data_IF_863185960220
#
_entry.id   IF_863185960220
#
_cell.length_a   1.000
_cell.length_b   1.000
_cell.length_c   1.000
_cell.angle_alpha   90.00
_cell.angle_beta   90.00
_cell.angle_gamma   90.00
#
_symmetry.space_group_name_H-M   'P 1'
#
loop_
_entity.id
_entity.type
_entity.pdbx_description
1 polymer ?
#
# COMPACT_ATOMS: atom_id res chain seq x y z
N UNK A 1 5.07 -2.88 -6.90
CA UNK A 1 4.79 -2.09 -5.56
C UNK A 1 5.92 -1.64 -4.52
N UNK A 2 5.95 -0.93 -3.66
CA UNK A 2 6.65 -0.36 -2.92
C UNK A 2 6.28 0.03 -1.66
N UNK A 3 6.96 -0.43 -0.27
CA UNK A 3 6.59 -0.38 0.74
C UNK A 3 6.91 1.39 1.44
N UNK A 4 7.18 2.22 0.45
CA UNK A 4 8.20 3.35 1.01
C UNK A 4 8.15 4.17 -0.70
N UNK A 5 7.92 5.47 -0.85
CA UNK A 5 8.76 6.43 -1.63
C UNK A 5 9.39 7.48 -1.12
N UNK A 6 10.46 7.89 -1.70
CA UNK A 6 11.31 8.65 -1.60
C UNK A 6 11.30 9.96 -1.94
N UNK A 7 11.46 11.32 -1.42
CA UNK A 7 11.35 12.85 -1.88
C UNK A 7 9.71 12.68 -2.07
N UNK A 8 8.95 13.86 -3.20
CA UNK A 8 7.96 14.60 -3.08
C UNK A 8 7.03 13.40 -4.15
N UNK A 9 6.05 12.99 -3.76
CA UNK A 9 5.13 12.54 -4.57
C UNK A 9 4.08 13.24 -5.54
N UNK A 10 3.62 12.24 -7.22
CA UNK A 10 3.00 12.99 -7.90
C UNK A 10 1.09 13.13 -6.92
N UNK A 11 0.96 12.07 -6.39
CA UNK A 11 -0.60 11.91 -6.31
C UNK A 11 -0.36 11.47 -4.19
N UNK A 12 -0.82 12.36 -4.01
CA UNK A 12 -1.06 12.07 -2.14
C UNK A 12 -1.61 11.13 -1.50
N UNK A 13 -1.45 10.08 -0.86
CA UNK A 13 -1.86 9.10 -0.16
C UNK A 13 -3.38 9.27 -0.18
N UNK A 14 -3.40 10.35 0.36
CA UNK A 14 -5.56 11.00 1.19
C UNK A 14 -5.94 10.96 -0.64
N UNK A 15 -5.58 11.68 -1.35
CA UNK A 15 -6.43 11.72 -2.79
C UNK A 15 -6.92 10.17 -4.05
N UNK A 16 -5.79 9.15 -3.30
CA UNK A 16 -6.32 7.75 -3.85
C UNK A 16 -7.11 7.55 -3.49
N UNK A 17 -8.10 7.14 -4.55
CA UNK A 17 -9.55 6.15 -4.32
C UNK A 17 -9.46 5.01 -4.41
N UNK A 18 -8.97 4.25 -5.49
CA UNK A 18 -8.66 3.02 -6.34
C UNK A 18 -7.16 2.78 -6.85
N UNK A 19 -6.75 1.56 -6.14
CA UNK A 19 -5.48 1.15 -7.18
C UNK A 19 -5.63 -0.03 -7.89
N UNK A 20 -5.09 -0.41 -9.02
CA UNK A 20 -5.47 -1.68 -9.97
C UNK A 20 -4.32 -2.10 -10.46
N UNK A 21 -3.81 -3.61 -10.14
CA UNK A 21 -2.91 -4.39 -11.02
C UNK A 21 -3.06 -5.37 -11.94
N UNK A 22 -2.58 -6.12 -12.40
CA UNK A 22 -2.74 -7.21 -13.00
C UNK A 22 -3.41 -8.23 -12.33
N UNK A 23 -3.10 -8.24 -10.86
CA UNK A 23 -3.54 -9.68 -10.22
C UNK A 23 -4.90 -8.75 -9.14
N UNK A 24 -5.27 -7.80 -9.36
CA UNK A 24 -6.38 -7.33 -8.68
C UNK A 24 -6.48 -6.03 -9.17
N UNK A 25 -7.71 -5.69 -7.99
CA UNK A 25 -7.93 -3.52 -7.72
C UNK A 25 -8.30 -3.55 -5.95
N UNK A 26 -7.77 -2.74 -5.69
CA UNK A 26 -7.73 -2.34 -4.24
C UNK A 26 -8.74 -0.82 -3.77
N UNK A 27 -9.91 -0.71 -3.43
CA UNK A 27 -10.13 0.44 -2.80
C UNK A 27 -9.71 1.04 -1.60
N UNK A 28 -9.39 2.39 -1.79
CA UNK A 28 -8.41 2.63 -0.18
C UNK A 28 -9.44 3.45 0.13
N UNK A 29 -10.20 4.60 -0.32
CA UNK A 29 -11.37 5.57 0.43
C UNK A 29 -11.39 4.94 1.72
N UNK A 30 -11.12 6.16 3.35
CA UNK A 30 -12.04 5.43 3.91
C UNK A 30 -10.96 4.56 4.91
N UNK A 31 -10.01 3.75 4.31
CA UNK A 31 -8.94 3.27 5.07
C UNK A 31 -8.09 4.07 6.02
N UNK A 32 -8.00 3.30 6.95
CA UNK A 32 -6.94 3.93 7.90
C UNK A 32 -5.36 3.44 7.26
N UNK A 33 -4.60 3.95 7.88
CA UNK A 33 -2.87 3.77 7.23
C UNK A 33 -2.50 2.14 7.21
N UNK A 34 -3.25 1.42 8.23
CA UNK A 34 -3.25 -0.38 8.29
C UNK A 34 -3.87 -0.90 7.48
N UNK A 35 -4.97 -0.54 7.27
CA UNK A 35 -6.10 -0.99 6.47
C UNK A 35 -6.02 -1.13 4.72
N UNK A 36 -4.85 0.24 4.32
CA UNK A 36 -4.35 0.44 3.17
C UNK A 36 -3.23 -0.25 2.84
N UNK A 37 -2.43 -0.86 3.55
CA UNK A 37 -0.99 -1.09 3.23
C UNK A 37 -1.30 -2.84 3.32
N UNK A 38 -2.26 -3.86 4.31
CA UNK A 38 -3.10 -4.69 3.61
C UNK A 38 -3.80 -4.80 2.45
N UNK A 39 -4.63 -4.41 2.36
CA UNK A 39 -5.44 -4.18 0.91
C UNK A 39 -4.39 -4.05 -0.70
N UNK A 40 -3.61 -2.73 -0.25
CA UNK A 40 -2.36 -2.77 -1.31
C UNK A 40 -1.45 -3.99 -1.33
N UNK A 41 -1.26 -4.54 -0.21
CA UNK A 41 -0.13 -5.64 -0.28
C UNK A 41 -1.16 -7.05 -0.99
N UNK A 42 -2.18 -7.15 -0.42
CA UNK A 42 -2.97 -7.87 -1.15
C UNK A 42 -3.52 -8.28 -2.73
N UNK A 43 -3.19 -7.06 -3.50
CA UNK A 43 -3.38 -6.91 -4.64
C UNK A 43 -1.66 -6.60 -5.28
N UNK A 44 -0.81 -6.80 -4.95
CA UNK A 44 0.45 -7.32 -5.45
C UNK A 44 0.33 -8.57 -5.77
N UNK A 45 1.93 -8.87 -6.71
CA UNK A 45 2.35 -9.91 -7.22
C UNK A 45 2.52 -11.08 -6.19
N UNK A 46 2.09 -12.23 -5.95
CA UNK A 46 2.27 -13.05 -4.64
C UNK A 46 3.75 -13.12 -4.00
N UNK A 47 4.67 -13.28 -5.00
CA UNK A 47 6.06 -13.44 -4.32
C UNK A 47 6.61 -12.02 -3.63
N UNK A 48 6.05 -11.02 -3.44
CA UNK A 48 6.05 -9.78 -3.17
C UNK A 48 5.35 -9.62 -1.89
N UNK A 49 4.11 -10.29 -1.39
CA UNK A 49 3.38 -9.87 -1.04
C UNK A 49 4.20 -10.08 1.02
N UNK A 50 4.84 -10.94 0.89
CA UNK A 50 5.66 -11.49 2.41
C UNK A 50 6.66 -10.58 2.58
N UNK A 51 7.48 -10.15 1.69
CA UNK A 51 8.51 -8.93 2.12
C UNK A 51 7.80 -7.43 1.92
N UNK A 52 6.94 -7.12 1.72
CA UNK A 52 6.30 -6.26 1.74
C UNK A 52 5.85 -5.91 2.89
N UNK A 53 4.80 -6.63 3.54
CA UNK A 53 4.11 -7.36 4.92
C UNK A 53 5.43 -7.10 6.03
N UNK A 54 6.58 -7.64 5.47
CA UNK A 54 7.91 -7.39 6.68
C UNK A 54 8.41 -5.38 6.90
N UNK A 55 8.50 -5.22 5.41
CA UNK A 55 9.35 -4.09 5.63
C UNK A 55 8.21 -2.72 5.65
N UNK A 56 6.31 -3.03 5.30
CA UNK A 56 5.84 -1.87 6.02
C UNK A 56 5.54 -2.09 7.58
N UNK A 57 5.57 -3.29 8.52
CA UNK A 57 5.66 -3.07 9.72
C UNK A 57 6.52 -2.39 10.77
N UNK A 58 7.67 -1.87 10.33
CA UNK A 58 7.82 -0.80 11.27
C UNK A 58 7.56 0.62 11.04
N UNK A 59 7.15 0.84 9.58
CA UNK A 59 6.13 1.96 9.36
C UNK A 59 5.36 2.42 9.73
N UNK A 60 4.33 1.54 10.16
CA UNK A 60 3.20 1.65 11.07
C UNK A 60 3.32 1.40 12.39
N UNK A 61 4.15 2.00 12.89
CA UNK A 61 4.32 2.07 14.34
C UNK A 61 4.90 4.00 14.22
N UNK A 62 5.21 4.68 13.51
CA UNK A 62 5.97 6.03 13.19
C UNK A 62 4.25 6.61 12.47
N UNK A 63 3.52 6.43 12.17
CA UNK A 63 2.43 6.46 11.24
C UNK A 63 0.98 7.27 12.11
#
# INVERSE_FOLDING_TARGET
MASRLHGPVTTARGDVDVIATEHSMARLRGLTIRERVEAMVSIAAPEHREPLRCEARPLLRTA
#
